data_IF_073134476462
#
_entry.id   IF_073134476462
#
_cell.length_a   1.000
_cell.length_b   1.000
_cell.length_c   1.000
_cell.angle_alpha   90.00
_cell.angle_beta   90.00
_cell.angle_gamma   90.00
#
_symmetry.space_group_name_H-M   'P 1'
#
loop_
_entity.id
_entity.type
_entity.pdbx_description
1 polymer ?
#
# COMPACT_ATOMS: atom_id res chain seq x y z
N UNK A 1 -13.85 -3.87 12.59
CA UNK A 1 -14.09 -5.51 11.72
C UNK A 1 -13.55 -5.19 10.28
N UNK A 2 -12.49 -6.04 10.33
CA UNK A 2 -11.11 -6.36 8.76
C UNK A 2 -11.71 -7.98 8.46
N UNK A 3 -11.94 -7.19 6.83
CA UNK A 3 -12.52 -8.20 5.73
C UNK A 3 -11.20 -8.68 4.93
N UNK A 4 -10.56 -10.00 5.40
CA UNK A 4 -9.43 -10.26 4.86
C UNK A 4 -9.76 -10.32 2.83
N UNK A 5 -8.88 -10.15 2.32
CA UNK A 5 -8.56 -10.01 0.92
C UNK A 5 -6.90 -10.63 0.31
N UNK A 6 -7.71 -11.54 -0.67
CA UNK A 6 -6.61 -11.84 -1.12
C UNK A 6 -5.87 -11.64 -1.83
N UNK A 7 -4.19 -11.36 -1.45
CA UNK A 7 -3.32 -10.34 -2.00
C UNK A 7 -3.53 -10.45 -3.89
N UNK A 8 -3.43 -11.42 -4.44
CA UNK A 8 -3.36 -11.42 -5.84
C UNK A 8 -4.49 -10.89 -6.31
N UNK A 9 -5.92 -10.46 -5.60
CA UNK A 9 -6.96 -10.00 -6.03
C UNK A 9 -7.16 -8.34 -5.10
N UNK A 10 -6.27 -8.38 -4.86
CA UNK A 10 -6.22 -6.89 -3.89
C UNK A 10 -6.57 -5.72 -4.97
N UNK A 11 -6.45 -5.77 -6.16
CA UNK A 11 -6.76 -5.18 -7.81
C UNK A 11 -8.57 -4.65 -7.77
N UNK A 12 -9.31 -5.12 -6.87
CA UNK A 12 -10.37 -5.58 -7.25
C UNK A 12 -11.00 -4.82 -6.42
N UNK A 13 -10.41 -3.98 -5.51
CA UNK A 13 -11.02 -3.35 -4.39
C UNK A 13 -10.18 -1.76 -4.50
N UNK A 14 -9.41 -1.94 -5.76
CA UNK A 14 -8.52 -0.73 -5.38
C UNK A 14 -9.81 0.59 -6.67
N UNK A 15 -10.27 0.42 -7.27
CA UNK A 15 -11.13 1.30 -7.96
C UNK A 15 -11.60 2.34 -7.60
N UNK A 16 -11.16 3.76 -8.33
CA UNK A 16 -11.79 4.91 -7.09
C UNK A 16 -10.63 5.51 -6.60
N UNK A 17 -9.92 4.64 -6.13
CA UNK A 17 -8.82 5.14 -5.38
C UNK A 17 -7.32 5.74 -5.46
N UNK A 18 -7.62 6.86 -5.30
CA UNK A 18 -6.21 7.78 -6.41
C UNK A 18 -4.85 7.28 -6.18
N UNK A 19 -4.44 6.80 -4.70
CA UNK A 19 -3.25 7.18 -4.30
C UNK A 19 -2.83 5.78 -2.87
N UNK A 20 -1.99 5.35 -2.45
CA UNK A 20 -1.71 5.02 -1.55
C UNK A 20 -1.04 5.27 -0.54
N UNK A 21 -0.75 5.39 1.06
CA UNK A 21 0.21 5.74 1.69
C UNK A 21 1.01 4.63 1.72
N UNK A 22 2.77 4.77 1.37
CA UNK A 22 3.55 4.13 1.69
C UNK A 22 4.22 4.02 3.48
N UNK A 23 4.19 2.83 3.80
CA UNK A 23 4.61 3.16 4.85
C UNK A 23 6.01 2.83 5.40
N UNK A 24 7.14 3.03 5.45
CA UNK A 24 8.67 2.61 5.57
C UNK A 24 8.96 2.72 6.74
N UNK A 25 9.83 2.34 7.78
CA UNK A 25 10.28 2.41 8.99
C UNK A 25 11.70 2.76 9.01
N UNK A 26 12.00 3.09 9.93
CA UNK A 26 13.33 3.81 10.54
C UNK A 26 13.80 3.50 11.97
N UNK A 27 14.21 2.37 12.46
CA UNK A 27 13.86 1.91 14.42
C UNK A 27 12.70 2.33 14.64
N UNK A 28 12.41 3.07 15.63
CA UNK A 28 11.33 3.46 16.09
C UNK A 28 10.49 4.55 15.25
N UNK A 29 11.06 5.39 14.07
CA UNK A 29 10.36 6.16 13.37
C UNK A 29 9.59 4.99 12.31
N UNK A 30 8.23 6.47 12.04
CA UNK A 30 7.65 5.99 10.42
C UNK A 30 7.43 7.02 9.91
N UNK A 31 7.84 6.65 8.29
CA UNK A 31 7.75 7.52 7.12
C UNK A 31 6.97 7.35 6.36
N UNK A 32 5.73 8.29 6.30
CA UNK A 32 4.79 8.06 5.37
C UNK A 32 4.61 9.22 4.08
N UNK A 33 4.86 8.14 2.71
CA UNK A 33 4.47 9.21 1.68
C UNK A 33 3.28 8.59 0.80
N UNK A 34 2.43 9.74 0.30
CA UNK A 34 0.96 9.29 -0.57
C UNK A 34 1.95 9.11 -2.22
N UNK A 35 1.49 8.23 -3.01
CA UNK A 35 2.05 7.49 -4.15
C UNK A 35 1.24 6.47 -4.94
N UNK A 36 1.19 6.92 -6.42
CA UNK A 36 0.68 5.95 -7.34
C UNK A 36 1.39 4.80 -7.85
N UNK A 37 1.43 3.76 -7.23
CA UNK A 37 2.25 2.80 -7.73
C UNK A 37 1.49 2.10 -8.67
N UNK A 38 2.63 0.92 -9.76
CA UNK A 38 1.71 0.03 -10.46
C UNK A 38 1.63 -1.06 -9.87
N UNK A 39 0.37 -1.37 -10.29
CA UNK A 39 0.02 -2.82 -9.24
C UNK A 39 -0.27 -4.05 -10.74
N UNK A 40 0.65 -5.07 -10.25
CA UNK A 40 0.14 -6.11 -10.97
C UNK A 40 0.06 -7.14 -10.29
N UNK A 41 -0.68 -8.23 -9.92
CA UNK A 41 -1.42 -9.00 -8.84
C UNK A 41 -1.13 -8.92 -7.80
N UNK A 42 -0.02 -9.48 -6.62
CA UNK A 42 0.48 -8.65 -5.22
C UNK A 42 1.91 -8.09 -5.06
N UNK A 43 2.20 -7.73 -6.77
CA UNK A 43 3.01 -6.46 -6.65
C UNK A 43 2.82 -4.79 -7.08
N UNK A 44 3.06 -4.23 -5.78
CA UNK A 44 3.20 -2.80 -6.29
C UNK A 44 4.53 -2.14 -6.54
N UNK A 45 4.97 -1.61 -7.65
CA UNK A 45 6.20 -0.91 -7.93
C UNK A 45 5.80 0.69 -7.72
N UNK A 46 6.80 1.13 -7.15
CA UNK A 46 6.41 2.88 -6.94
C UNK A 46 8.32 3.21 -7.51
N UNK A 47 8.18 4.69 -8.09
CA UNK A 47 8.93 5.40 -8.74
C UNK A 47 9.20 6.74 -8.09
N UNK A 48 9.78 7.08 -8.09
CA UNK A 48 10.27 8.59 -7.49
C UNK A 48 9.38 9.10 -6.01
N UNK A 49 10.09 7.82 -5.00
CA UNK A 49 9.91 7.76 -4.20
C UNK A 49 10.36 9.21 -3.13
N UNK A 50 11.36 9.67 -3.44
CA UNK A 50 12.55 9.96 -2.26
C UNK A 50 13.64 9.63 -2.12
N UNK A 51 14.43 10.07 -1.21
CA UNK A 51 15.39 9.57 -0.21
C UNK A 51 15.06 8.90 0.58
N UNK A 52 14.20 8.85 1.30
CA UNK A 52 13.74 8.75 3.13
C UNK A 52 13.35 6.86 2.55
N UNK A 53 12.06 6.49 1.86
CA UNK A 53 11.80 5.66 1.51
C UNK A 53 12.70 4.75 0.90
N UNK A 54 13.91 4.97 0.17
CA UNK A 54 14.65 4.63 -0.36
C UNK A 54 15.65 3.75 0.50
N UNK A 55 15.94 4.50 1.54
CA UNK A 55 17.01 4.39 2.50
C UNK A 55 16.17 3.47 4.16
N UNK A 56 15.08 3.72 4.57
CA UNK A 56 14.48 3.00 4.81
C UNK A 56 14.61 1.54 4.09
N UNK A 57 13.97 1.09 3.17
CA UNK A 57 13.42 -0.29 2.80
C UNK A 57 15.23 -0.98 2.60
N UNK A 58 15.99 -0.12 2.41
CA UNK A 58 17.41 -1.06 1.97
C UNK A 58 17.67 -1.31 3.83
N UNK A 59 16.99 -0.81 4.89
CA UNK A 59 17.42 -0.82 6.11
C UNK A 59 16.74 -1.71 6.62
N UNK A 60 15.29 -1.72 6.06
CA UNK A 60 14.07 -2.82 6.63
C UNK A 60 13.28 -2.80 5.74
N UNK A 61 13.20 -3.86 5.15
CA UNK A 61 11.97 -4.48 4.10
C UNK A 61 10.55 -4.67 4.41
N UNK A 62 10.21 -4.81 5.55
CA UNK A 62 8.90 -4.88 6.09
C UNK A 62 8.62 -3.01 5.48
N UNK A 63 7.09 -3.43 5.18
CA UNK A 63 6.12 -2.35 4.68
C UNK A 63 5.04 -2.15 4.96
N UNK A 64 4.02 -1.30 5.03
CA UNK A 64 2.68 -1.10 5.04
C UNK A 64 2.01 -0.01 3.71
N UNK A 65 1.12 -0.63 2.97
CA UNK A 65 0.26 0.09 2.19
C UNK A 65 -1.20 0.39 3.20
N UNK A 66 -1.66 1.56 2.97
CA UNK A 66 -2.80 2.42 2.98
C UNK A 66 -3.38 3.05 2.20
N UNK A 67 -4.43 2.40 1.56
CA UNK A 67 -5.75 3.31 0.36
C UNK A 67 -6.58 3.86 1.25
N UNK A 68 -6.87 4.93 1.26
CA UNK A 68 -7.37 5.56 2.18
C UNK A 68 -9.64 5.07 1.66
N UNK A 69 -10.25 5.18 2.40
CA UNK A 69 -11.56 5.12 1.88
C UNK A 69 -11.76 6.03 0.07
N UNK A 70 -12.59 5.23 -1.01
CA UNK A 70 -13.07 5.99 -1.87
C UNK A 70 -13.82 7.46 -1.80
N UNK A 71 -13.93 8.62 -2.50
CA UNK A 71 -14.94 9.51 -2.44
C UNK A 71 -16.13 9.05 -2.33
N UNK A 72 -17.30 9.67 -1.99
CA UNK A 72 -18.60 9.40 -1.68
C UNK A 72 -19.30 9.36 -2.76
N UNK A 73 -18.82 9.21 -4.41
CA UNK A 73 -19.68 9.11 -5.56
C UNK A 73 -19.24 7.76 -5.97
N UNK A 74 -18.32 6.92 -5.27
CA UNK A 74 -17.71 5.22 -6.07
C UNK A 74 -19.23 5.00 -5.29
N UNK A 75 -19.51 3.61 -6.19
CA UNK A 75 -20.76 2.55 -6.14
C UNK A 75 -20.51 1.38 -5.67
N UNK A 76 -19.45 1.18 -5.59
CA UNK A 76 -18.63 -0.40 -5.61
C UNK A 76 -18.97 -0.59 -3.81
N UNK A 77 -18.96 -1.68 -3.18
CA UNK A 77 -19.54 -2.54 -2.06
C UNK A 77 -18.72 -1.55 -1.07
N UNK A 78 -17.32 -1.85 -0.38
CA UNK A 78 -16.25 -1.66 0.20
C UNK A 78 -15.87 -0.10 -0.52
N UNK A 79 -16.58 0.83 -0.74
CA UNK A 79 -15.74 1.85 -1.35
C UNK A 79 -15.47 2.63 0.16
N UNK A 80 -16.45 2.78 1.17
CA UNK A 80 -16.00 3.33 2.68
C UNK A 80 -15.05 2.28 3.59
N UNK A 81 -14.37 1.44 3.09
CA UNK A 81 -13.36 0.48 3.78
C UNK A 81 -11.95 1.34 3.15
N UNK A 82 -11.00 1.51 4.12
CA UNK A 82 -9.84 1.13 3.75
C UNK A 82 -8.91 0.03 3.44
N UNK A 83 -8.35 -0.02 2.49
CA UNK A 83 -7.59 -1.13 1.91
C UNK A 83 -6.26 -1.00 3.16
N UNK A 84 -5.77 -2.06 3.96
CA UNK A 84 -4.65 -1.64 4.31
C UNK A 84 -3.84 -3.40 3.88
N UNK A 85 -2.67 -3.09 3.39
CA UNK A 85 -1.75 -4.50 3.03
C UNK A 85 -0.33 -4.30 4.03
N UNK A 86 0.16 -5.28 4.51
CA UNK A 86 1.31 -5.35 4.53
C UNK A 86 2.27 -6.08 3.65
N UNK A 87 3.72 -6.39 3.27
CA UNK A 87 4.30 -6.76 2.13
C UNK A 87 5.85 -6.71 2.26
N UNK A 88 6.83 -7.50 1.91
CA UNK A 88 8.02 -6.94 2.31
C UNK A 88 8.69 -6.60 0.76
N UNK A 89 9.63 -5.79 0.65
CA UNK A 89 9.82 -4.79 -0.50
C UNK A 89 11.44 -4.79 -0.39
N UNK A 90 11.54 -4.67 -1.71
CA UNK A 90 13.16 -4.65 -2.12
C UNK A 90 13.38 -3.34 -2.89
N UNK A 91 14.71 -3.38 -3.19
CA UNK A 91 14.79 -2.23 -4.36
C UNK A 91 15.44 -2.86 -5.39
N UNK A 92 15.03 -2.10 -6.75
CA UNK A 92 15.24 -2.46 -8.09
C UNK A 92 15.49 -1.27 -8.73
N UNK A 93 17.08 -0.72 -8.50
CA UNK A 93 17.68 0.14 -8.40
C UNK A 93 16.93 1.39 -7.57
N UNK A 94 16.25 2.40 -7.86
CA UNK A 94 15.36 3.73 -7.66
C UNK A 94 13.92 2.75 -7.48
N UNK A 95 13.59 1.96 -7.56
CA UNK A 95 12.30 1.55 -7.66
C UNK A 95 12.03 0.70 -6.66
N UNK A 96 11.07 1.15 -5.29
CA UNK A 96 10.38 0.36 -4.65
C UNK A 96 9.77 -0.72 -4.77
N UNK A 97 10.13 -2.28 -4.93
CA UNK A 97 9.39 -3.33 -5.48
C UNK A 97 8.71 -3.73 -3.57
N UNK A 98 7.22 -3.77 -3.79
CA UNK A 98 6.54 -4.20 -2.73
C UNK A 98 5.67 -5.94 -3.34
N UNK A 99 6.04 -6.70 -2.39
CA UNK A 99 5.43 -7.76 -2.46
C UNK A 99 4.12 -8.06 -1.28
N UNK A 100 3.12 -7.59 -1.53
CA UNK A 100 1.81 -7.78 -0.75
C UNK A 100 1.85 -8.62 -0.40
N UNK A 101 2.13 -9.31 1.27
CA UNK A 101 1.82 -10.92 1.74
C UNK A 101 0.70 -10.56 2.41
N UNK A 102 -0.10 -9.97 2.89
CA UNK A 102 -1.45 -10.12 3.53
C UNK A 102 -2.42 -8.24 3.03
N UNK A 103 -3.97 -8.71 2.89
CA UNK A 103 -4.21 -7.47 2.75
C UNK A 103 -5.75 -7.58 3.57
N UNK A 104 -6.03 -6.65 3.75
CA UNK A 104 -7.96 -6.33 4.75
C UNK A 104 -8.39 -5.29 4.37
N UNK A 105 -9.54 -5.30 4.18
CA UNK A 105 -10.80 -4.08 4.23
C UNK A 105 -10.58 -3.90 5.54
N UNK A 106 -10.34 -2.51 5.64
CA UNK A 106 -10.78 -1.54 7.82
C UNK A 106 -11.77 -1.14 7.37
N UNK A 107 -12.57 -1.85 8.17
CA UNK A 107 -13.99 -0.53 8.21
C UNK A 107 -14.14 0.45 9.29
N UNK A 108 -14.12 1.83 8.46
CA UNK A 108 -14.38 2.84 9.96
C UNK A 108 -15.16 2.51 10.89
N UNK A 109 -14.22 3.27 12.00
CA UNK A 109 -14.82 3.20 13.30
C UNK A 109 -16.46 3.93 13.59
#
# INVERSE_FOLDING_TARGET
>A
MSVKVEPTLIGEHLAGREFVYLITHNGERSHVVALRPVLTNNIARFVNTGRTPLANVAANSSVTLTWPPCDSTQTHEHAKYSVVADGTSRLDGDVIVVTITNAVLHRPA
#
